data_IF_002598758551
#
_entry.id   IF_002598758551
#
_cell.length_a   1.000
_cell.length_b   1.000
_cell.length_c   1.000
_cell.angle_alpha   90.00
_cell.angle_beta   90.00
_cell.angle_gamma   90.00
#
_symmetry.space_group_name_H-M   'P 1'
#
loop_
_entity.id
_entity.type
_entity.pdbx_description
1 polymer ?
#
# COMPACT_ATOMS: atom_id res chain seq x y z
N UNK A 1 11.28 7.84 19.92
CA UNK A 1 10.31 6.87 19.24
C UNK A 1 10.25 7.80 17.83
N UNK A 2 10.67 7.37 16.73
CA UNK A 2 9.91 7.56 15.87
C UNK A 2 8.40 7.20 15.61
N UNK A 3 7.78 8.50 15.82
CA UNK A 3 5.99 8.02 15.49
C UNK A 3 5.82 8.13 14.28
N UNK A 4 5.63 6.29 14.18
CA UNK A 4 4.78 6.10 12.70
C UNK A 4 3.66 7.07 12.29
N UNK A 5 3.70 7.29 10.84
CA UNK A 5 2.44 7.87 10.62
C UNK A 5 1.29 7.18 11.24
N UNK A 6 0.04 8.14 11.48
CA UNK A 6 -1.08 6.98 11.67
C UNK A 6 -1.65 6.76 10.94
N UNK A 7 -2.72 5.39 11.17
CA UNK A 7 -3.29 4.51 10.23
C UNK A 7 -3.96 5.31 8.84
N UNK A 8 -5.15 6.65 9.36
CA UNK A 8 -4.73 7.38 8.15
C UNK A 8 -4.00 7.93 7.05
N UNK A 9 -3.07 8.73 7.76
CA UNK A 9 -1.68 9.14 7.32
C UNK A 9 -1.17 8.14 6.27
N UNK A 10 -1.02 6.76 7.08
CA UNK A 10 -0.26 5.57 6.18
C UNK A 10 -1.32 5.37 4.84
N UNK A 11 -2.40 5.09 4.79
CA UNK A 11 -3.18 5.05 4.11
C UNK A 11 -3.44 6.05 2.86
N UNK A 12 -3.53 7.35 3.31
CA UNK A 12 -3.00 8.10 1.96
C UNK A 12 -2.18 8.22 1.30
N UNK A 13 -0.99 7.72 2.23
CA UNK A 13 0.43 7.50 1.20
C UNK A 13 0.52 6.50 0.50
N UNK A 14 0.21 5.48 0.89
CA UNK A 14 0.06 4.14 -0.02
C UNK A 14 -0.68 4.40 -1.25
N UNK A 15 -1.71 4.78 -0.53
CA UNK A 15 -3.00 4.99 -1.96
C UNK A 15 -2.32 6.37 -2.80
N UNK A 16 -1.69 6.95 -2.53
CA UNK A 16 -0.99 8.39 -3.52
C UNK A 16 0.12 7.32 -4.03
N UNK A 17 1.00 6.41 -3.88
CA UNK A 17 2.37 6.28 -4.16
C UNK A 17 1.72 5.19 -4.97
N UNK A 18 0.46 4.02 -4.79
CA UNK A 18 -0.03 3.12 -5.38
C UNK A 18 -0.53 3.84 -6.85
N UNK A 19 -1.25 5.13 -6.92
CA UNK A 19 -2.23 5.29 -8.06
C UNK A 19 -0.91 6.47 -8.75
N UNK A 20 0.18 6.44 -8.52
CA UNK A 20 1.64 7.22 -8.77
C UNK A 20 2.56 6.32 -10.07
N UNK A 21 2.70 5.05 -9.58
CA UNK A 21 2.49 4.37 -9.96
C UNK A 21 1.45 3.14 -10.89
N UNK A 22 0.33 3.64 -10.88
CA UNK A 22 -0.54 2.62 -11.59
C UNK A 22 -1.02 3.44 -13.28
N UNK A 23 -0.14 4.94 -13.04
CA UNK A 23 -0.26 5.89 -13.98
C UNK A 23 1.15 6.03 -14.75
N UNK A 24 2.03 5.65 -14.33
CA UNK A 24 3.42 5.70 -14.48
C UNK A 24 3.50 4.56 -16.03
N UNK A 25 3.55 4.64 -16.99
CA UNK A 25 3.88 3.62 -17.93
C UNK A 25 5.04 2.83 -18.27
N UNK A 26 6.21 3.63 -17.56
CA UNK A 26 7.56 3.38 -17.92
C UNK A 26 7.73 2.40 -16.80
N UNK A 27 7.18 2.27 -15.48
CA UNK A 27 7.61 1.66 -14.25
C UNK A 27 7.29 0.12 -14.70
N UNK A 28 8.16 -0.76 -14.47
CA UNK A 28 7.58 -2.08 -14.08
C UNK A 28 6.86 -2.28 -12.79
N UNK A 29 5.62 -2.56 -12.80
CA UNK A 29 4.83 -2.83 -11.86
C UNK A 29 4.41 -4.54 -11.66
N UNK A 30 3.96 -5.11 -10.42
CA UNK A 30 3.91 -6.43 -10.18
C UNK A 30 3.16 -6.67 -11.32
N UNK A 31 1.79 -5.96 -11.73
CA UNK A 31 1.00 -6.36 -13.40
C UNK A 31 2.20 -6.48 -14.13
N UNK A 32 2.84 -5.96 -14.41
CA UNK A 32 3.45 -6.16 -16.35
C UNK A 32 4.30 -6.89 -15.78
N UNK A 33 4.86 -7.18 -14.61
CA UNK A 33 5.99 -8.42 -14.30
C UNK A 33 4.86 -9.78 -14.81
N UNK A 34 3.59 -10.00 -14.03
CA UNK A 34 2.80 -11.21 -14.43
C UNK A 34 2.51 -11.60 -15.69
N UNK A 35 1.86 -9.95 -16.35
CA UNK A 35 2.00 -10.16 -17.48
C UNK A 35 2.87 -10.63 -18.52
N UNK A 36 4.26 -10.14 -18.59
CA UNK A 36 5.22 -10.43 -19.42
C UNK A 36 5.45 -12.01 -19.04
N UNK A 37 5.24 -12.55 -18.02
CA UNK A 37 5.52 -14.11 -17.66
C UNK A 37 4.31 -14.74 -18.10
N UNK A 38 3.09 -14.30 -18.37
CA UNK A 38 1.96 -14.71 -19.21
C UNK A 38 1.84 -14.64 -20.90
N UNK A 39 3.34 -14.06 -21.32
CA UNK A 39 3.61 -13.75 -22.51
C UNK A 39 2.83 -12.47 -23.40
N UNK A 40 1.94 -11.78 -22.55
CA UNK A 40 1.97 -10.35 -23.04
C UNK A 40 2.74 -9.04 -23.12
N UNK A 41 2.75 -8.38 -24.29
CA UNK A 41 3.32 -7.31 -24.48
C UNK A 41 3.50 -6.41 -23.68
N UNK A 42 2.78 -6.27 -22.39
CA UNK A 42 3.10 -5.29 -21.22
C UNK A 42 3.46 -4.35 -20.77
N UNK A 43 3.42 -2.99 -20.72
CA UNK A 43 4.75 -2.13 -19.69
C UNK A 43 3.31 -1.06 -18.94
N UNK A 44 4.27 -0.80 -17.78
CA UNK A 44 3.80 0.47 -16.84
C UNK A 44 3.07 -0.25 -15.89
N UNK A 45 2.20 0.90 -15.06
CA UNK A 45 1.64 0.44 -14.14
C UNK A 45 -0.05 0.07 -14.97
N UNK A 46 -1.21 -0.23 -14.39
CA UNK A 46 -2.51 -0.27 -14.24
C UNK A 46 -3.15 0.42 -13.54
N UNK A 47 -4.01 0.75 -14.17
CA UNK A 47 -4.89 2.02 -13.60
C UNK A 47 -6.30 1.27 -13.03
N UNK A 48 -6.53 0.85 -12.22
CA UNK A 48 -7.95 0.48 -11.13
C UNK A 48 -8.39 1.23 -10.31
N UNK A 49 -9.41 0.45 -10.13
CA UNK A 49 -9.78 1.30 -8.74
C UNK A 49 -8.49 0.89 -7.13
N UNK A 50 -8.25 1.82 -6.33
CA UNK A 50 -7.49 1.74 -5.17
C UNK A 50 -8.11 1.93 -3.96
N UNK A 51 -8.30 0.48 -3.28
CA UNK A 51 -8.62 0.49 -2.13
C UNK A 51 -7.80 0.40 -0.92
N UNK A 52 -6.89 1.08 -0.04
CA UNK A 52 -6.07 1.03 1.16
C UNK A 52 -7.14 1.13 2.82
N UNK A 53 -6.69 -0.49 2.98
CA UNK A 53 -7.42 -0.10 4.73
C UNK A 53 -6.11 -0.51 5.74
N UNK A 54 -5.76 0.49 6.19
CA UNK A 54 -4.58 0.06 7.23
C UNK A 54 -5.05 -0.07 9.17
N UNK A 55 -4.75 -0.63 9.84
CA UNK A 55 -4.75 -1.07 10.88
C UNK A 55 -3.42 -1.46 11.54
N UNK A 56 -3.23 -1.02 12.70
CA UNK A 56 -2.46 -1.14 13.37
C UNK A 56 -2.18 -1.99 14.68
N UNK A 57 -1.51 -3.18 15.08
CA UNK A 57 -1.54 -3.92 15.77
C UNK A 57 -0.96 -3.53 17.37
N UNK A 58 -1.68 -2.94 18.44
CA UNK A 58 -0.60 -2.74 19.51
C UNK A 58 -0.88 -3.13 21.07
N UNK A 59 -0.13 -2.99 21.67
CA UNK A 59 -0.26 -4.11 22.36
C UNK A 59 -1.05 -3.67 23.57
N UNK A 60 -2.21 -3.53 24.15
CA UNK A 60 -2.99 -3.13 25.27
C UNK A 60 -1.89 -3.37 26.73
N UNK A 61 -1.50 -1.87 26.70
CA UNK A 61 -1.13 -2.09 28.40
C UNK A 61 -1.76 -2.58 29.32
N UNK A 62 -2.17 -3.49 29.71
CA UNK A 62 -3.08 -4.12 30.53
C UNK A 62 -3.36 -3.03 32.07
N UNK A 63 -4.21 -2.23 31.81
CA UNK A 63 -4.42 -1.90 33.28
C UNK A 63 -5.37 -1.72 33.86
N UNK A 64 -5.16 -3.34 34.39
CA UNK A 64 -5.65 -3.97 35.43
C UNK A 64 -4.73 -3.57 36.85
N UNK A 65 -4.96 -2.19 36.50
CA UNK A 65 -4.41 -1.41 38.20
C UNK A 65 -5.74 -1.79 39.30
N UNK A 66 -5.27 -3.28 39.93
CA UNK A 66 -5.86 -3.34 40.91
C UNK A 66 -5.39 -2.41 41.92
N UNK A 67 -6.92 -1.55 42.11
CA UNK A 67 -7.06 -0.71 43.75
C UNK A 67 -8.35 -0.03 43.24
#
# INVERSE_FOLDING_TARGET
>A
MRVGLGPQEAAQKITALARERALDRSRQTPFSVAAQDAGFRYYGGKLDDITVVVSYITTTANSSAGI
#
